data_IF_929773394162
#
_entry.id   IF_929773394162
#
_cell.length_a   1.000
_cell.length_b   1.000
_cell.length_c   1.000
_cell.angle_alpha   90.00
_cell.angle_beta   90.00
_cell.angle_gamma   90.00
#
_symmetry.space_group_name_H-M   'P 1'
#
loop_
_entity.id
_entity.type
_entity.pdbx_description
1 polymer ?
#
# COMPACT_ATOMS: atom_id res chain seq x y z
N UNK A 1 -11.60 25.58 69.90
CA UNK A 1 -12.46 24.38 70.33
C UNK A 1 -13.23 24.58 69.22
N UNK A 2 -13.05 23.38 67.96
CA UNK A 2 -13.58 21.95 67.49
C UNK A 2 -14.81 21.51 66.64
N UNK A 3 -14.43 21.63 65.88
CA UNK A 3 -15.06 20.43 64.64
C UNK A 3 -16.83 20.72 64.67
N UNK A 4 -17.32 20.16 63.27
CA UNK A 4 -17.40 18.84 62.20
C UNK A 4 -18.07 19.29 60.92
N UNK A 5 -17.42 19.35 59.95
CA UNK A 5 -17.46 18.45 58.67
C UNK A 5 -18.96 18.37 58.19
N UNK A 6 -18.75 18.51 56.72
CA UNK A 6 -19.62 17.86 55.89
C UNK A 6 -21.16 17.80 55.19
N UNK A 7 -21.84 18.41 54.56
CA UNK A 7 -22.39 17.55 53.11
C UNK A 7 -22.68 18.37 52.18
N UNK A 8 -22.78 17.82 50.48
CA UNK A 8 -23.25 17.35 49.74
C UNK A 8 -23.98 18.36 49.13
N UNK A 9 -24.06 18.76 47.73
CA UNK A 9 -24.37 17.86 46.65
C UNK A 9 -24.04 18.77 45.91
N UNK A 10 -22.77 18.02 44.94
CA UNK A 10 -22.34 18.53 43.41
C UNK A 10 -23.58 18.32 42.40
N UNK A 11 -23.42 19.77 41.94
CA UNK A 11 -25.00 19.84 40.80
C UNK A 11 -24.17 19.49 39.50
N UNK A 12 -24.46 18.49 38.83
CA UNK A 12 -24.50 17.40 37.78
C UNK A 12 -23.92 18.41 36.64
N UNK A 13 -22.16 17.76 35.98
CA UNK A 13 -21.98 18.10 34.99
C UNK A 13 -21.64 16.54 34.40
N UNK A 14 -23.05 15.95 33.98
CA UNK A 14 -22.68 14.98 32.88
C UNK A 14 -23.43 15.01 31.65
N UNK A 15 -22.46 15.65 30.55
CA UNK A 15 -22.52 16.09 29.42
C UNK A 15 -21.92 14.75 28.98
N UNK A 16 -22.83 13.46 28.83
CA UNK A 16 -22.14 12.31 28.12
C UNK A 16 -21.68 12.59 26.81
N UNK A 17 -20.92 13.01 26.23
CA UNK A 17 -19.95 12.74 25.05
C UNK A 17 -20.07 11.29 24.44
N UNK A 18 -20.91 10.88 24.12
CA UNK A 18 -20.91 9.64 23.47
C UNK A 18 -19.85 9.85 22.75
N UNK A 19 -18.83 9.77 22.58
CA UNK A 19 -17.97 9.12 21.37
C UNK A 19 -18.37 8.11 20.74
N UNK A 20 -19.15 7.85 19.54
CA UNK A 20 -19.50 7.12 19.02
C UNK A 20 -18.28 6.33 18.45
N UNK A 21 -17.40 5.32 18.69
CA UNK A 21 -16.51 4.91 18.25
C UNK A 21 -16.85 3.82 17.21
N UNK A 22 -17.39 5.22 16.20
CA UNK A 22 -17.20 4.45 14.81
C UNK A 22 -15.48 3.18 14.36
N UNK A 23 -15.71 2.28 14.75
CA UNK A 23 -14.67 1.15 14.01
C UNK A 23 -14.56 1.40 12.71
N UNK A 24 -13.95 1.35 12.39
CA UNK A 24 -12.68 2.22 11.14
C UNK A 24 -13.42 0.79 11.09
N UNK A 25 -14.15 0.53 9.05
CA UNK A 25 -14.04 -0.39 8.89
C UNK A 25 -13.45 -1.53 8.45
N UNK A 26 -13.12 -2.68 8.80
CA UNK A 26 -12.17 -3.00 8.21
C UNK A 26 -11.02 -3.46 6.64
N UNK A 27 -10.24 -3.21 6.90
CA UNK A 27 -9.10 -3.25 5.32
C UNK A 27 -9.92 -3.99 4.47
N UNK A 28 -10.17 -3.78 3.16
CA UNK A 28 -10.72 -4.38 2.19
C UNK A 28 -10.22 -5.35 1.46
N UNK A 29 -8.96 -4.42 1.02
CA UNK A 29 -7.55 -4.67 0.33
C UNK A 29 -7.44 -6.03 1.19
N UNK A 30 -7.57 -6.73 0.54
CA UNK A 30 -7.68 -8.31 0.60
C UNK A 30 -6.35 -8.72 1.32
N UNK A 31 -5.88 -8.89 2.53
CA UNK A 31 -4.36 -9.09 2.71
C UNK A 31 -4.33 -10.86 2.14
N UNK A 32 -3.34 -10.87 1.61
CA UNK A 32 -2.86 -12.30 1.18
C UNK A 32 -2.99 -12.95 2.39
N UNK A 33 -2.63 -14.59 2.44
CA UNK A 33 -2.25 -15.13 4.09
C UNK A 33 -0.69 -15.42 3.64
N UNK A 34 0.24 -14.93 2.64
CA UNK A 34 1.74 -14.59 2.50
C UNK A 34 1.72 -13.17 1.93
N UNK A 35 2.98 -12.57 2.20
CA UNK A 35 2.82 -11.62 1.33
C UNK A 35 3.94 -10.42 2.14
N UNK A 36 4.98 -10.58 3.08
CA UNK A 36 5.32 -9.49 3.88
C UNK A 36 7.18 -9.99 3.39
N UNK A 37 7.73 -8.77 3.46
CA UNK A 37 9.19 -9.15 3.96
C UNK A 37 9.83 -9.34 5.32
N UNK A 38 10.86 -10.48 5.04
CA UNK A 38 11.23 -11.02 6.75
C UNK A 38 12.37 -9.45 7.23
N UNK A 39 11.89 -9.25 8.48
CA UNK A 39 12.76 -8.59 8.75
C UNK A 39 12.42 -7.05 8.61
N UNK A 40 11.62 -6.83 8.24
CA UNK A 40 10.86 -5.43 7.79
C UNK A 40 9.95 -5.14 8.87
N UNK A 41 10.56 -4.87 10.05
CA UNK A 41 9.49 -4.20 10.81
C UNK A 41 9.08 -2.10 11.12
N UNK A 42 7.99 -2.25 10.94
CA UNK A 42 7.78 -0.95 11.31
C UNK A 42 8.24 0.31 10.46
N UNK A 43 9.73 0.17 10.85
CA UNK A 43 10.59 1.72 10.62
C UNK A 43 11.66 1.41 9.73
N UNK A 44 11.79 -0.33 9.29
CA UNK A 44 12.39 -0.60 8.36
C UNK A 44 12.57 -0.72 7.08
N UNK A 45 13.50 -0.11 6.21
CA UNK A 45 13.01 0.01 4.62
C UNK A 45 12.85 -1.34 4.16
N UNK A 46 11.90 -1.44 3.23
CA UNK A 46 11.79 -2.23 2.06
C UNK A 46 13.17 -2.01 0.92
N UNK A 47 13.89 -2.54 0.60
CA UNK A 47 14.96 -2.17 -0.47
C UNK A 47 14.76 -2.56 -1.78
N UNK A 48 14.85 -1.38 -2.89
CA UNK A 48 14.66 -1.67 -3.85
C UNK A 48 15.68 -1.34 -4.74
N UNK A 49 15.76 -2.20 -6.18
CA UNK A 49 16.83 -1.89 -7.28
C UNK A 49 15.95 -1.81 -8.65
N UNK A 50 16.71 -0.69 -9.55
CA UNK A 50 16.47 -0.71 -10.98
C UNK A 50 17.30 -1.30 -11.59
N UNK A 51 17.30 -2.51 -12.63
CA UNK A 51 18.08 -3.48 -13.41
C UNK A 51 17.41 -2.90 -14.93
N UNK A 52 16.79 -2.67 -15.60
CA UNK A 52 16.23 -2.24 -16.70
C UNK A 52 15.43 -1.43 -16.94
N UNK A 53 15.10 -0.34 -16.69
CA UNK A 53 14.02 0.90 -16.70
C UNK A 53 14.40 1.74 -17.57
N UNK A 54 13.12 2.30 -17.89
CA UNK A 54 13.71 3.81 -19.13
C UNK A 54 12.77 4.62 -18.27
N UNK A 55 12.93 5.36 -18.83
CA UNK A 55 12.82 7.02 -17.87
C UNK A 55 11.13 6.99 -17.66
N UNK A 56 10.19 6.91 -18.42
CA UNK A 56 9.10 7.04 -18.34
C UNK A 56 8.33 6.26 -17.40
N UNK A 57 8.83 4.75 -17.19
CA UNK A 57 8.56 3.74 -15.89
C UNK A 57 8.96 4.19 -14.64
N UNK A 58 10.35 4.15 -14.78
CA UNK A 58 11.37 5.22 -13.63
C UNK A 58 10.30 6.15 -12.80
N UNK A 59 9.83 6.93 -13.71
CA UNK A 59 9.18 8.17 -12.95
C UNK A 59 7.73 7.50 -12.79
N UNK A 60 7.48 6.49 -13.07
CA UNK A 60 5.64 6.39 -12.45
C UNK A 60 6.22 5.78 -11.42
N UNK A 61 7.13 4.76 -11.35
CA UNK A 61 7.53 3.72 -9.82
C UNK A 61 7.86 4.83 -8.78
N UNK A 62 8.94 6.17 -9.04
CA UNK A 62 9.26 6.83 -8.07
C UNK A 62 8.12 8.11 -7.50
N UNK A 63 7.11 8.28 -8.73
CA UNK A 63 6.02 8.80 -7.81
C UNK A 63 5.13 8.18 -7.18
N UNK A 64 4.75 7.23 -7.43
CA UNK A 64 4.18 5.90 -7.06
C UNK A 64 4.42 6.00 -5.87
N UNK A 65 5.87 5.11 -5.00
CA UNK A 65 6.82 4.94 -4.42
C UNK A 65 6.75 6.27 -3.61
N UNK A 66 6.70 7.77 -3.99
CA UNK A 66 7.10 8.70 -2.86
C UNK A 66 5.31 8.56 -2.29
N UNK A 67 4.32 8.50 -3.04
CA UNK A 67 2.80 7.96 -2.29
C UNK A 67 2.59 7.23 -1.39
N UNK A 68 3.53 6.01 -1.53
CA UNK A 68 2.99 5.35 -0.28
C UNK A 68 4.06 5.31 0.72
N UNK A 69 5.07 6.01 0.52
CA UNK A 69 5.65 6.32 1.76
C UNK A 69 5.19 7.96 2.48
N UNK A 70 4.48 8.46 1.91
CA UNK A 70 3.88 9.84 2.46
C UNK A 70 2.89 9.11 3.07
N UNK A 71 2.58 7.75 2.99
CA UNK A 71 1.24 7.42 4.17
C UNK A 71 1.38 6.47 5.20
N UNK A 72 2.90 6.83 5.73
CA UNK A 72 3.30 6.43 6.89
C UNK A 72 2.75 4.56 6.76
N UNK A 73 2.64 4.27 6.16
CA UNK A 73 2.48 2.45 5.97
C UNK A 73 3.69 2.35 6.57
N UNK A 74 4.16 0.56 7.04
CA UNK A 74 5.16 0.65 7.41
C UNK A 74 6.05 -0.05 6.36
N UNK A 75 7.44 0.06 6.46
CA UNK A 75 8.25 -0.49 5.07
C UNK A 75 8.62 0.67 4.39
N UNK A 76 8.74 1.88 4.14
CA UNK A 76 9.13 2.64 3.39
C UNK A 76 10.22 2.20 2.55
N UNK A 77 10.44 2.34 0.92
CA UNK A 77 11.02 2.27 0.00
C UNK A 77 12.21 3.01 -0.05
N UNK A 78 13.65 2.18 -0.32
CA UNK A 78 14.49 2.73 0.01
C UNK A 78 15.17 1.96 -1.35
N UNK A 79 15.91 2.91 -2.41
CA UNK A 79 16.39 2.79 -3.49
C UNK A 79 17.84 2.07 -3.01
N UNK A 80 18.17 1.26 -3.53
CA UNK A 80 19.54 0.84 -3.55
C UNK A 80 20.54 0.01 -4.87
N UNK A 81 20.94 1.30 -5.09
CA UNK A 81 21.68 1.21 -6.69
C UNK A 81 22.64 -0.02 -6.41
N UNK A 82 23.37 -0.76 -5.72
CA UNK A 82 24.27 -1.52 -5.46
C UNK A 82 24.00 -3.01 -4.88
N UNK A 83 22.47 -2.55 -4.06
CA UNK A 83 21.98 -4.04 -3.23
C UNK A 83 22.24 -5.00 -4.59
N UNK A 84 22.94 -6.57 -4.81
CA UNK A 84 22.84 -7.72 -5.26
C UNK A 84 21.64 -8.29 -4.79
N UNK A 85 20.87 -7.91 -3.97
CA UNK A 85 19.82 -8.80 -3.49
C UNK A 85 18.69 -8.11 -2.95
N UNK A 86 17.90 -7.00 -3.69
CA UNK A 86 17.16 -6.31 -3.08
C UNK A 86 15.87 -6.90 -3.11
N UNK A 87 15.19 -6.08 -1.98
CA UNK A 87 13.83 -7.22 -1.84
C UNK A 87 12.45 -7.11 -2.75
N UNK A 88 12.83 -5.77 -3.76
CA UNK A 88 11.63 -5.57 -4.75
C UNK A 88 12.77 -4.81 -6.12
N UNK A 89 12.87 -5.53 -6.83
CA UNK A 89 13.51 -5.60 -8.40
C UNK A 89 12.57 -4.83 -9.26
N UNK A 90 13.02 -3.74 -9.99
CA UNK A 90 12.06 -3.28 -10.79
C UNK A 90 12.44 -2.91 -12.40
N UNK A 91 11.58 -3.56 -13.31
CA UNK A 91 12.14 -3.13 -14.82
C UNK A 91 10.87 -3.37 -15.08
N UNK A 92 11.28 -2.45 -16.69
CA UNK A 92 10.27 -2.51 -17.62
C UNK A 92 10.79 -3.44 -19.06
N UNK A 93 9.66 -4.12 -19.74
CA UNK A 93 10.11 -4.63 -21.38
C UNK A 93 9.26 -4.27 -22.03
N UNK A 94 9.18 -4.69 -23.28
CA UNK A 94 7.85 -5.22 -24.25
C UNK A 94 7.46 -6.44 -24.18
N UNK A 95 6.38 -6.98 -23.70
CA UNK A 95 6.06 -8.64 -23.37
C UNK A 95 4.66 -8.69 -24.51
N UNK A 96 4.63 -10.21 -24.65
CA UNK A 96 3.56 -10.52 -25.26
C UNK A 96 2.39 -10.65 -24.71
N UNK A 97 2.62 -10.72 -22.73
CA UNK A 97 1.18 -10.61 -22.58
C UNK A 97 -0.18 -9.62 -22.45
N UNK A 98 -1.19 -9.49 -21.84
CA UNK A 98 -1.84 -8.64 -22.01
C UNK A 98 -2.38 -7.39 -20.96
N UNK A 99 -1.62 -7.53 -19.27
CA UNK A 99 -1.31 -7.15 -18.40
C UNK A 99 -0.60 -5.89 -18.39
N UNK A 100 -0.88 -4.80 -17.90
CA UNK A 100 -0.15 -3.93 -17.89
C UNK A 100 1.55 -3.80 -17.21
N UNK A 101 1.29 -4.84 -15.70
CA UNK A 101 2.36 -4.83 -15.02
C UNK A 101 2.40 -6.21 -14.11
N UNK A 102 3.37 -6.87 -13.65
CA UNK A 102 3.17 -7.66 -12.92
C UNK A 102 4.27 -7.46 -11.59
N UNK A 103 3.63 -8.08 -10.76
CA UNK A 103 4.52 -8.27 -9.54
C UNK A 103 4.44 -9.47 -9.13
N UNK A 104 5.60 -10.15 -9.25
CA UNK A 104 5.91 -11.77 -9.17
C UNK A 104 7.14 -12.34 -7.90
N UNK A 105 6.52 -12.93 -7.49
CA UNK A 105 7.49 -14.21 -6.40
C UNK A 105 7.87 -15.33 -6.44
N UNK A 106 8.81 -15.94 -5.93
CA UNK A 106 8.72 -17.33 -6.31
C UNK A 106 8.11 -18.33 -5.36
N UNK A 107 7.53 -17.94 -4.35
CA UNK A 107 6.31 -18.66 -3.24
C UNK A 107 6.52 -17.39 -2.04
N UNK A 108 5.55 -18.56 -0.65
CA UNK A 108 5.28 -18.17 0.18
C UNK A 108 5.93 -18.98 1.29
N UNK A 109 6.78 -18.90 2.11
CA UNK A 109 6.91 -19.51 3.17
C UNK A 109 6.75 -19.08 4.67
N UNK A 110 5.84 -19.87 5.70
CA UNK A 110 5.97 -19.01 6.73
C UNK A 110 5.15 -17.69 6.62
N UNK A 111 4.28 -17.44 5.73
CA UNK A 111 3.60 -15.85 5.25
C UNK A 111 4.33 -14.68 4.78
N UNK A 112 6.10 -15.22 4.59
CA UNK A 112 7.04 -13.78 4.08
C UNK A 112 7.24 -14.68 2.24
N UNK A 113 7.58 -14.03 2.16
CA UNK A 113 8.18 -14.12 0.32
C UNK A 113 9.00 -14.77 0.54
N UNK A 114 9.33 -15.63 -0.54
CA UNK A 114 10.40 -16.85 -0.56
C UNK A 114 11.30 -16.02 -1.31
N UNK A 115 12.24 -16.87 0.19
CA UNK A 115 14.01 -15.35 -0.96
C UNK A 115 13.75 -14.50 -0.49
N UNK A 116 12.72 -13.65 0.20
CA UNK A 116 12.65 -12.16 0.26
C UNK A 116 12.53 -11.27 -1.07
N UNK A 117 12.50 -11.71 -2.06
CA UNK A 117 12.01 -11.23 -3.08
C UNK A 117 10.64 -11.08 -3.95
N UNK A 118 10.73 -10.03 -4.65
CA UNK A 118 10.00 -9.65 -5.52
C UNK A 118 10.08 -8.76 -6.49
N UNK A 119 9.66 -9.17 -8.02
CA UNK A 119 9.61 -9.17 -8.88
C UNK A 119 8.65 -7.84 -9.46
N UNK A 120 8.57 -6.92 -9.72
CA UNK A 120 8.01 -5.91 -10.43
C UNK A 120 8.28 -5.49 -11.88
N UNK A 121 6.95 -5.81 -12.89
CA UNK A 121 7.73 -5.58 -14.02
C UNK A 121 6.55 -5.18 -15.04
N UNK A 122 7.02 -3.66 -15.60
CA UNK A 122 5.78 -2.77 -16.43
C UNK A 122 6.07 -3.22 -17.59
N UNK A 123 4.92 -3.81 -18.06
CA UNK A 123 4.68 -4.08 -19.66
C UNK A 123 4.74 -2.34 -20.63
N UNK A 124 5.81 -2.23 -21.45
CA UNK A 124 5.55 -1.24 -22.37
C UNK A 124 4.68 -1.00 -23.48
N UNK A 125 4.40 -2.10 -23.57
CA UNK A 125 3.31 -2.29 -25.14
C UNK A 125 2.37 -1.84 -24.16
N UNK A 126 1.41 -2.69 -23.49
CA UNK A 126 0.06 -2.51 -23.08
C UNK A 126 0.09 -1.25 -22.72
N UNK A 127 1.30 -1.17 -21.91
CA UNK A 127 1.21 0.73 -21.41
C UNK A 127 1.19 1.84 -22.04
N UNK A 128 1.38 1.75 -23.61
CA UNK A 128 1.95 2.49 -24.42
C UNK A 128 1.10 4.15 -24.34
N UNK A 129 -0.23 3.25 -24.41
CA UNK A 129 -1.52 4.33 -24.59
C UNK A 129 -1.49 5.36 -23.24
N UNK A 130 -1.05 4.78 -22.14
CA UNK A 130 -1.50 5.29 -20.95
C UNK A 130 -0.83 6.95 -20.80
N UNK A 131 -1.76 7.68 -20.32
CA UNK A 131 -1.25 8.89 -19.17
C UNK A 131 -0.36 8.63 -18.51
N UNK A 132 0.78 9.45 -18.07
CA UNK A 132 1.88 9.86 -17.00
C UNK A 132 0.88 9.46 -15.87
N UNK A 133 -0.24 9.89 -15.09
CA UNK A 133 -0.95 9.53 -14.20
C UNK A 133 -1.46 8.23 -13.97
N UNK A 134 -1.57 7.97 -15.20
CA UNK A 134 -2.69 6.43 -15.26
C UNK A 134 -0.98 5.43 -15.21
N UNK A 135 0.14 5.84 -15.96
CA UNK A 135 1.13 4.78 -15.63
C UNK A 135 1.67 5.28 -13.75
N UNK A 136 1.60 5.96 -13.24
CA UNK A 136 1.57 6.09 -11.73
C UNK A 136 0.77 5.19 -11.27
N UNK A 137 -0.36 5.28 -11.19
CA UNK A 137 -1.57 4.27 -10.78
C UNK A 137 -1.29 2.88 -11.28
N UNK A 138 -0.79 2.50 -12.07
CA UNK A 138 -0.46 1.14 -12.21
C UNK A 138 0.61 0.62 -11.34
N UNK A 139 1.45 1.61 -11.58
CA UNK A 139 2.61 1.98 -10.10
C UNK A 139 2.25 1.27 -8.51
N UNK A 140 1.58 2.30 -8.41
CA UNK A 140 1.13 2.54 -6.89
C UNK A 140 0.15 0.96 -6.43
N UNK A 141 -0.37 0.29 -7.67
CA UNK A 141 -1.38 -0.92 -7.69
C UNK A 141 -0.40 -2.02 -7.30
N UNK A 142 1.19 -2.20 -7.98
CA UNK A 142 2.07 -3.02 -8.04
C UNK A 142 2.88 -3.03 -6.51
N UNK A 143 3.08 -1.62 -6.44
CA UNK A 143 3.71 -1.58 -5.12
C UNK A 143 2.67 -2.22 -4.12
N UNK A 144 1.36 -2.06 -3.87
CA UNK A 144 0.35 -2.80 -3.03
C UNK A 144 0.74 -4.50 -3.15
N UNK A 145 0.57 -4.88 -4.38
CA UNK A 145 0.86 -6.41 -4.45
C UNK A 145 2.26 -6.99 -3.53
N UNK A 146 3.76 -5.56 -3.89
CA UNK A 146 4.63 -6.58 -2.96
C UNK A 146 4.48 -6.05 -1.47
N UNK A 147 3.91 -4.88 -0.89
CA UNK A 147 3.22 -5.13 0.48
C UNK A 147 2.21 -6.23 0.68
N UNK A 148 2.15 -7.48 -0.33
CA UNK A 148 1.29 -8.70 -0.13
C UNK A 148 -0.30 -8.28 0.24
N UNK A 149 -0.72 -7.21 -0.64
CA UNK A 149 -2.23 -6.89 -1.00
C UNK A 149 -3.31 -8.04 -2.12
N UNK A 150 -3.94 -8.06 -1.81
CA UNK A 150 -4.41 -8.93 -2.95
C UNK A 150 -5.11 -7.57 -3.71
N UNK A 151 -5.66 -8.22 -5.05
CA UNK A 151 -6.94 -7.29 -5.74
C UNK A 151 -8.78 -7.48 -5.14
N UNK A 152 -9.45 -6.11 -5.23
CA UNK A 152 -10.16 -5.32 -4.37
C UNK A 152 -11.40 -5.78 -5.59
N UNK A 153 -12.54 -5.54 -4.82
CA UNK A 153 -13.76 -5.67 -6.29
C UNK A 153 -14.25 -4.59 -6.12
N UNK A 154 -13.76 -3.63 -4.84
CA UNK A 154 -14.47 -2.63 -4.39
C UNK A 154 -14.85 -1.42 -5.63
N UNK A 155 -15.63 -0.41 -5.75
CA UNK A 155 -15.66 0.73 -6.51
C UNK A 155 -15.05 1.72 -6.33
N UNK A 156 -15.58 2.84 -6.85
CA UNK A 156 -14.71 4.22 -6.55
C UNK A 156 -15.80 5.01 -5.36
N UNK A 157 -16.67 4.19 -4.51
CA UNK A 157 -17.94 4.84 -3.98
C UNK A 157 -17.88 3.56 -3.24
N UNK A 158 -17.50 3.94 -1.72
CA UNK A 158 -17.88 3.25 -0.26
C UNK A 158 -17.33 1.38 -0.23
N UNK A 159 -16.42 1.65 1.11
CA UNK A 159 -15.79 2.58 1.53
C UNK A 159 -15.11 3.62 1.44
N UNK A 160 -14.53 3.42 -0.48
CA UNK A 160 -13.63 4.32 -0.93
C UNK A 160 -13.35 3.64 -1.97
N UNK A 161 -12.34 4.59 -2.62
CA UNK A 161 -11.52 3.90 -3.54
C UNK A 161 -9.99 3.38 -3.09
N UNK A 162 -10.02 2.40 -4.23
CA UNK A 162 -8.78 1.73 -3.38
C UNK A 162 -7.60 1.37 -4.75
N UNK A 163 -6.24 1.76 -4.89
CA UNK A 163 -5.63 1.13 -5.61
C UNK A 163 -5.31 -0.54 -6.02
N UNK A 164 -5.61 -1.17 -5.00
CA UNK A 164 -5.84 -2.52 -5.53
C UNK A 164 -6.56 -2.98 -6.34
N UNK A 165 -7.73 -2.01 -6.99
CA UNK A 165 -8.80 -2.60 -8.10
C UNK A 165 -7.76 -3.10 -9.41
N UNK A 166 -8.65 -3.79 -9.93
CA UNK A 166 -7.93 -4.69 -11.65
C UNK A 166 -8.93 -4.15 -12.29
N UNK A 167 -7.96 -3.82 -13.77
CA UNK A 167 -8.41 -2.71 -14.87
C UNK A 167 -8.43 -1.25 -14.68
N UNK A 168 -9.49 -0.90 -15.74
CA UNK A 168 -9.33 0.56 -16.10
C UNK A 168 -10.21 1.20 -15.06
N UNK A 169 -11.61 0.99 -14.24
CA UNK A 169 -11.85 1.49 -13.21
C UNK A 169 -11.32 2.37 -11.75
N UNK A 170 -10.14 1.95 -11.92
CA UNK A 170 -8.84 2.59 -10.96
C UNK A 170 -8.83 4.01 -11.17
N UNK A 171 -8.55 4.27 -12.61
CA UNK A 171 -7.99 5.17 -12.88
C UNK A 171 -9.21 6.74 -13.11
N UNK A 172 -11.00 5.96 -12.69
CA UNK A 172 -11.38 6.96 -12.28
C UNK A 172 -11.92 7.59 -10.92
N UNK A 173 -11.01 7.33 -9.61
CA UNK A 173 -10.96 7.33 -8.76
C UNK A 173 -11.43 8.74 -8.15
N UNK A 174 -11.05 9.58 -8.94
CA UNK A 174 -10.37 11.27 -8.26
C UNK A 174 -9.17 10.93 -7.12
N UNK A 175 -8.32 12.08 -7.63
CA UNK A 175 -7.09 11.96 -7.51
C UNK A 175 -6.36 10.44 -7.52
N UNK A 176 -5.01 10.14 -6.47
CA UNK A 176 -4.30 9.26 -6.82
C UNK A 176 -4.11 8.39 -5.83
N UNK A 177 -3.84 7.59 -5.52
CA UNK A 177 -4.01 5.98 -4.61
C UNK A 177 -2.15 6.63 -3.60
N UNK A 178 -1.64 5.45 -3.05
CA UNK A 178 -2.84 4.39 -2.21
C UNK A 178 -3.82 5.00 -1.35
N UNK A 179 -4.97 4.41 -1.16
CA UNK A 179 -6.36 5.11 -0.94
C UNK A 179 -6.29 4.76 1.01
N UNK A 180 -7.00 4.76 1.64
CA UNK A 180 -7.25 4.73 3.17
C UNK A 180 -7.08 3.13 3.62
N UNK A 181 -8.26 2.67 2.29
CA UNK A 181 -8.15 0.87 2.29
C UNK A 181 -7.00 0.55 2.04
N UNK A 182 -6.13 0.78 1.30
CA UNK A 182 -4.65 0.29 0.56
C UNK A 182 -3.89 0.22 1.55
N UNK A 183 -3.81 1.54 2.63
CA UNK A 183 -3.03 1.51 3.54
C UNK A 183 -3.35 1.07 4.97
N UNK A 184 -4.49 0.69 5.17
CA UNK A 184 -4.60 -0.28 6.62
C UNK A 184 -4.55 -2.02 6.19
N UNK A 185 -4.86 -2.09 4.89
CA UNK A 185 -4.33 -3.32 4.65
C UNK A 185 -2.46 -3.33 4.73
N UNK A 186 -2.20 -2.51 4.09
CA UNK A 186 -0.46 -2.63 4.52
C UNK A 186 0.03 -2.69 6.00
N UNK A 187 -1.00 -2.08 6.83
CA UNK A 187 -0.73 -1.71 7.82
C UNK A 187 -0.74 -3.04 9.18
N UNK A 188 -1.86 -3.36 8.46
CA UNK A 188 -2.42 -5.24 8.97
C UNK A 188 -1.67 -6.42 8.86
N UNK A 189 -0.53 -6.01 7.57
CA UNK A 189 0.73 -7.00 7.12
C UNK A 189 1.93 -6.98 8.26
N UNK A 190 2.29 -6.01 8.59
CA UNK A 190 3.71 -5.24 9.43
C UNK A 190 3.03 -5.18 10.23
#
# INVERSE_FOLDING_TARGET
MHYTRLLQVFLLCTTFLAIGFTTSPPAQAYTKLCGKFFGVDGNDPISYRYYSITTTYYNAFNSAQGRWDATRAPGFFRYEKSNGDPEIEVRDASYAWGDWARTSWQGCTFGYWSYDEVKLTFNSRTMKGLSAREKKIVAEHEIGHAYGLGHESLGCSNPGPAVMRQGQTKFGCGGDGPWYDDVQGAKSKY
#
